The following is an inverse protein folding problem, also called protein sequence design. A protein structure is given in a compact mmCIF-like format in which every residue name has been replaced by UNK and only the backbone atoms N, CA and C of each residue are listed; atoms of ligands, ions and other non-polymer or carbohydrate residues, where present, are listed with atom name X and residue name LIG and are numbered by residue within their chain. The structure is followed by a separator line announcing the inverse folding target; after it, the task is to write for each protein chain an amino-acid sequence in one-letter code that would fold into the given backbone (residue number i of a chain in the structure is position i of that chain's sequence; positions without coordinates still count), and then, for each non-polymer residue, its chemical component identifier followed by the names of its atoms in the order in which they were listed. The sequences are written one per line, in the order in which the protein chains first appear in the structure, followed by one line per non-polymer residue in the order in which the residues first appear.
data_IF_231641881441
#
_entry.id   IF_231641881441
#
_cell.length_a   1.000
_cell.length_b   1.000
_cell.length_c   1.000
_cell.angle_alpha   90.00
_cell.angle_beta   90.00
_cell.angle_gamma   90.00
#
_symmetry.space_group_name_H-M   'P 1'
#
loop_
_entity.id
_entity.type
_entity.pdbx_description
1 polymer ?
#
# COMPACT_ATOMS: atom_id res chain seq x y z
N UNK A 1 -24.70 12.06 18.66
CA UNK A 1 -23.03 11.02 18.68
C UNK A 1 -22.27 11.22 17.28
N UNK A 2 -21.42 11.21 17.19
CA UNK A 2 -20.70 11.04 15.81
C UNK A 2 -20.64 9.69 15.18
N UNK A 3 -21.32 9.16 14.08
CA UNK A 3 -20.83 7.95 13.89
C UNK A 3 -19.50 7.73 13.79
N UNK A 4 -18.42 7.26 14.41
CA UNK A 4 -17.41 6.57 13.90
C UNK A 4 -17.01 5.48 13.31
N UNK A 5 -18.22 4.73 12.65
CA UNK A 5 -18.07 3.82 11.43
C UNK A 5 -18.04 4.85 10.44
N UNK A 6 -18.59 6.15 9.97
CA UNK A 6 -18.40 6.96 8.77
C UNK A 6 -16.86 7.90 8.87
N UNK A 7 -16.33 7.66 10.31
CA UNK A 7 -15.29 8.69 10.18
C UNK A 7 -14.02 7.16 9.78
N UNK A 8 -14.23 6.43 10.98
CA UNK A 8 -13.12 5.25 10.27
C UNK A 8 -13.51 4.61 8.42
N UNK A 9 -14.38 4.61 7.95
CA UNK A 9 -14.57 4.54 6.33
C UNK A 9 -13.48 5.23 5.78
N UNK A 10 -13.87 6.75 6.10
CA UNK A 10 -13.12 8.11 5.08
C UNK A 10 -11.67 8.10 6.13
N UNK A 11 -11.39 7.46 6.71
CA UNK A 11 -9.93 7.36 6.96
C UNK A 11 -9.46 6.14 6.73
N UNK A 12 -9.75 5.06 6.32
CA UNK A 12 -9.43 3.89 5.67
C UNK A 12 -9.17 4.61 4.31
N UNK A 13 -9.88 5.09 3.86
CA UNK A 13 -9.33 5.27 2.11
C UNK A 13 -8.34 6.21 2.22
N UNK A 14 -8.24 7.39 3.00
CA UNK A 14 -7.01 8.09 3.12
C UNK A 14 -5.76 7.69 3.41
N UNK A 15 -5.51 6.47 4.20
CA UNK A 15 -4.65 5.65 5.10
C UNK A 15 -4.61 4.45 3.86
N UNK A 16 -5.16 4.18 3.00
CA UNK A 16 -5.13 3.42 2.25
C UNK A 16 -4.29 3.89 0.97
N UNK A 17 -4.89 4.99 0.33
CA UNK A 17 -3.80 5.74 -0.38
C UNK A 17 -2.55 6.22 -0.11
N UNK A 18 -2.43 6.74 1.21
CA UNK A 18 -1.31 6.69 1.77
C UNK A 18 0.03 5.88 2.00
N UNK A 19 -0.80 4.66 2.32
CA UNK A 19 0.58 3.27 2.40
C UNK A 19 0.66 3.00 0.98
N UNK A 20 -0.31 2.90 0.35
CA UNK A 20 -0.08 2.26 -1.03
C UNK A 20 0.77 3.18 -1.54
N UNK A 21 1.14 4.67 -1.37
CA UNK A 21 2.29 5.32 -1.60
C UNK A 21 3.67 5.27 -1.45
N UNK A 22 3.29 4.43 -0.05
CA UNK A 22 4.61 4.68 0.96
C UNK A 22 5.26 3.49 0.36
N UNK A 23 4.29 2.35 0.09
CA UNK A 23 4.71 0.50 0.08
C UNK A 23 5.39 0.75 -1.73
N UNK A 24 5.00 1.58 -2.58
CA UNK A 24 5.49 1.79 -3.85
C UNK A 24 6.76 2.61 -3.63
N UNK A 25 7.20 3.15 -2.58
CA UNK A 25 8.67 3.98 -2.33
C UNK A 25 9.17 3.17 -1.82
N UNK A 26 8.93 2.14 -1.07
CA UNK A 26 9.92 1.52 -0.68
C UNK A 26 10.18 -0.10 -1.48
N UNK A 27 9.08 -0.03 -2.13
CA UNK A 27 9.71 -1.06 -3.41
C UNK A 27 10.58 -0.34 -4.47
N UNK A 28 10.48 1.08 -4.58
CA UNK A 28 11.47 1.49 -5.12
C UNK A 28 12.90 1.80 -5.10
N UNK A 29 12.69 2.20 -3.70
CA UNK A 29 14.06 2.31 -2.78
C UNK A 29 15.10 0.69 -3.02
N UNK A 30 14.46 -0.23 -2.87
CA UNK A 30 14.93 -1.44 -2.63
C UNK A 30 15.25 -1.95 -4.13
N UNK A 31 14.57 -1.73 -4.89
CA UNK A 31 15.27 -1.73 -6.72
C UNK A 31 16.32 -1.03 -6.86
N UNK A 32 16.67 0.23 -6.11
CA UNK A 32 17.57 0.92 -6.12
C UNK A 32 18.84 0.36 -6.12
N UNK A 33 18.50 0.27 -4.26
CA UNK A 33 19.24 -0.82 -3.74
C UNK A 33 20.07 -1.92 -4.65
N UNK A 34 19.34 -2.70 -5.57
CA UNK A 34 19.26 -3.86 -6.24
C UNK A 34 20.35 -3.55 -7.30
N UNK A 35 19.79 -2.69 -7.95
CA UNK A 35 20.50 -2.55 -9.60
C UNK A 35 21.54 -1.75 -8.86
N UNK A 36 21.91 -0.44 -8.05
CA UNK A 36 23.52 -0.31 -8.02
C UNK A 36 24.16 -1.21 -7.35
N UNK A 37 23.89 -2.30 -7.12
CA UNK A 37 24.57 -3.33 -5.85
C UNK A 37 24.69 -2.82 -4.50
N UNK A 38 24.27 -1.91 -3.95
CA UNK A 38 24.59 -1.27 -2.43
C UNK A 38 23.85 -2.67 -1.53
N UNK A 39 23.24 -2.61 -1.62
CA UNK A 39 22.37 -3.64 -0.87
C UNK A 39 23.32 -4.78 -0.34
N UNK A 40 24.59 -4.88 -1.08
CA UNK A 40 25.28 -5.83 -0.42
C UNK A 40 26.02 -5.20 1.03
N UNK A 41 26.06 -4.20 0.93
CA UNK A 41 26.39 -3.63 2.59
C UNK A 41 25.57 -3.72 3.55
N UNK A 42 24.84 -3.76 3.20
CA UNK A 42 23.61 -3.54 4.35
C UNK A 42 22.50 -5.22 4.53
N UNK A 43 22.72 -5.82 3.74
CA UNK A 43 22.01 -6.85 3.77
C UNK A 43 22.26 -8.55 2.96
N UNK A 44 22.55 -9.27 3.65
CA UNK A 44 22.74 -10.75 2.88
C UNK A 44 21.91 -10.72 2.01
N UNK A 45 21.86 -11.61 1.10
CA UNK A 45 21.18 -12.42 -0.22
C UNK A 45 19.64 -12.52 0.32
N UNK A 46 20.01 -13.68 1.38
CA UNK A 46 18.50 -13.67 1.55
C UNK A 46 17.63 -13.14 2.25
N UNK A 47 18.41 -12.17 3.03
CA UNK A 47 17.24 -11.31 3.86
C UNK A 47 16.89 -10.18 2.81
N UNK A 48 17.77 -10.06 2.00
CA UNK A 48 17.25 -8.47 0.39
C UNK A 48 16.29 -9.56 0.09
N UNK A 49 16.34 -10.38 -0.27
CA UNK A 49 14.84 -11.23 -1.31
C UNK A 49 13.74 -11.20 -0.16
N UNK A 50 14.08 -11.61 0.82
CA UNK A 50 12.87 -11.16 1.96
C UNK A 50 12.25 -10.37 2.13
N UNK A 51 13.08 -9.34 2.23
CA UNK A 51 12.56 -7.53 2.13
C UNK A 51 12.14 -7.15 0.65
N UNK A 52 12.40 -7.51 -0.01
CA UNK A 52 11.99 -7.18 -1.85
C UNK A 52 10.58 -8.10 -2.16
N UNK A 53 10.22 -9.37 -1.68
CA UNK A 53 9.10 -10.26 -1.73
C UNK A 53 7.74 -9.45 -0.77
N UNK A 54 8.49 -8.72 0.22
CA UNK A 54 7.75 -7.98 1.67
C UNK A 54 7.19 -6.92 1.01
N UNK A 55 7.88 -6.08 0.43
CA UNK A 55 8.27 -4.89 -0.10
C UNK A 55 6.80 -4.97 -1.13
N UNK A 56 6.96 -6.14 -2.60
CA UNK A 56 5.89 -6.38 -2.98
C UNK A 56 4.28 -6.58 -2.93
N UNK A 57 4.22 -7.36 -1.74
CA UNK A 57 3.15 -7.98 -1.15
C UNK A 57 2.77 -6.51 -0.43
N UNK A 58 3.43 -5.87 0.12
CA UNK A 58 2.94 -4.74 0.82
C UNK A 58 2.18 -3.81 -0.68
N UNK A 59 2.84 -3.58 -1.45
CA UNK A 59 1.95 -2.91 -2.94
C UNK A 59 0.92 -3.60 -3.13
N UNK A 60 0.71 -4.71 -3.24
CA UNK A 60 -0.54 -5.71 -3.69
C UNK A 60 -1.42 -4.93 -3.25
N UNK A 61 -0.90 -5.45 -2.04
CA UNK A 61 -1.92 -5.43 -0.24
C UNK A 61 -2.60 -3.88 -0.77
N UNK A 62 -2.02 -3.10 -0.65
CA UNK A 62 -2.72 -1.81 -0.84
C UNK A 62 -3.71 -1.48 -2.07
N UNK A 63 -2.79 -1.96 -2.94
CA UNK A 63 -3.39 -1.78 -4.41
C UNK A 63 -4.89 -2.98 -4.03
N UNK A 64 -5.12 -3.68 -3.91
CA UNK A 64 -6.28 -4.32 -3.32
C UNK A 64 -7.22 -3.87 -2.25
N UNK A 65 -6.51 -2.98 -1.26
CA UNK A 65 -7.49 -2.49 -0.10
C UNK A 65 -8.25 -1.04 -1.10
N UNK A 66 -7.09 -0.27 -1.81
CA UNK A 66 -7.38 1.14 -2.64
C UNK A 66 -8.56 0.25 -3.65
N UNK A 67 -8.51 -0.82 -4.42
CA UNK A 67 -10.03 -0.77 -5.14
C UNK A 67 -11.17 -1.41 -4.87
N UNK A 68 -10.77 -1.47 -3.76
CA UNK A 68 -12.01 -2.75 -2.89
C UNK A 68 -12.80 -1.44 -2.40
N UNK A 69 -12.00 -0.50 -1.88
CA UNK A 69 -13.13 0.74 -1.43
C UNK A 69 -13.01 1.47 -2.43
N UNK A 70 -12.70 1.67 -3.47
CA UNK A 70 -13.11 2.03 -4.99
C UNK A 70 -14.37 1.93 -5.25
N UNK A 71 -14.58 0.49 -5.08
CA UNK A 71 -15.69 -0.24 -5.98
C UNK A 71 -17.11 0.10 -4.69
N UNK A 72 -16.43 -0.12 -3.47
CA UNK A 72 -17.68 0.50 -2.74
C UNK A 72 -18.25 1.94 -2.40
N UNK A 73 -17.28 2.38 -3.34
CA UNK A 73 -18.03 4.18 -3.11
C UNK A 73 -18.64 3.58 -4.58
N UNK A 74 -18.16 3.87 -5.80
CA UNK A 74 -18.94 3.02 -6.62
C UNK A 74 -20.13 3.01 -6.97
N UNK A 75 -19.79 1.76 -5.71
CA UNK A 75 -21.34 1.02 -5.84
C UNK A 75 -22.61 1.52 -4.86
N UNK A 76 -22.05 2.54 -3.93
CA UNK A 76 -23.20 3.44 -3.88
C UNK A 76 -24.38 4.14 -4.56
N UNK A 77 -25.55 3.45 -4.29
CA UNK A 77 -26.66 4.02 -4.66
C UNK A 77 -26.52 5.60 -5.39
N UNK A 78 -26.63 5.76 -4.57
CA UNK A 78 -26.53 7.00 -4.58
C UNK A 78 -27.39 8.02 -5.02
N UNK A 79 -27.18 7.17 -5.08
CA UNK A 79 -27.32 7.92 -5.72
C UNK A 79 -27.88 8.11 -6.11
N UNK A 80 -28.33 8.22 -6.17
CA UNK A 80 -28.86 8.62 -6.46
C UNK A 80 -29.77 9.61 -6.88
N UNK A 81 -30.07 9.58 -6.60
CA UNK A 81 -31.09 10.09 -6.45
C UNK A 81 -31.51 10.93 -6.75
#
# INVERSE_FOLDING_TARGET
MVDSSVFKRFRTDVFARKWHALAKRRREHLAELYESGRWRRYYDEETFRAHMRSAVREVEHWQEVADVMRAASADRPHQAA
#
